data_IF_459995379921
#
_entry.id   IF_459995379921
#
_cell.length_a   1.000
_cell.length_b   1.000
_cell.length_c   1.000
_cell.angle_alpha   90.00
_cell.angle_beta   90.00
_cell.angle_gamma   90.00
#
_symmetry.space_group_name_H-M   'P 1'
#
loop_
_entity.id
_entity.type
_entity.pdbx_description
1 polymer ?
#
# COMPACT_ATOMS: atom_id res chain seq x y z
N UNK A 1 16.97 26.73 10.87
CA UNK A 1 15.51 26.61 10.38
C UNK A 1 14.83 25.63 9.91
N UNK A 2 13.76 24.63 10.14
CA UNK A 2 13.08 24.00 9.94
C UNK A 2 13.09 23.92 8.37
N UNK A 3 12.58 22.35 7.75
CA UNK A 3 12.95 22.04 6.21
C UNK A 3 11.08 23.12 5.54
N UNK A 4 10.07 23.27 6.44
CA UNK A 4 8.99 23.60 6.32
C UNK A 4 9.28 24.86 6.00
N UNK A 5 10.23 25.66 6.33
CA UNK A 5 9.91 27.02 7.05
C UNK A 5 10.83 27.93 5.84
N UNK A 6 11.81 27.18 5.04
CA UNK A 6 12.84 27.41 3.81
C UNK A 6 11.69 26.91 2.69
N UNK A 7 11.11 26.34 2.71
CA UNK A 7 9.86 26.00 1.49
C UNK A 7 8.99 27.03 1.54
N UNK A 8 8.45 27.68 2.86
CA UNK A 8 7.10 28.70 2.64
C UNK A 8 7.62 30.08 1.89
N UNK A 9 9.03 30.10 2.53
CA UNK A 9 9.75 31.10 1.89
C UNK A 9 10.23 31.21 0.40
N UNK A 10 10.66 30.08 0.05
CA UNK A 10 10.78 29.90 -1.47
C UNK A 10 9.22 30.24 -2.56
N UNK A 11 7.98 29.08 -1.86
CA UNK A 11 7.18 29.85 -2.65
C UNK A 11 6.57 31.20 -2.30
N UNK A 12 6.76 32.21 -1.16
CA UNK A 12 6.13 33.42 -1.23
C UNK A 12 7.14 34.01 -1.98
N UNK A 13 8.63 34.08 -2.44
CA UNK A 13 9.54 34.68 -3.22
C UNK A 13 9.49 34.23 -4.94
N UNK A 14 8.90 32.92 -5.04
CA UNK A 14 8.31 32.65 -6.34
C UNK A 14 7.33 33.06 -6.56
N UNK A 15 6.22 33.12 -5.87
CA UNK A 15 4.87 34.45 -6.37
C UNK A 15 5.21 35.84 -6.41
N UNK A 16 6.35 35.74 -6.02
CA UNK A 16 6.78 37.63 -6.29
C UNK A 16 7.42 37.52 -7.54
N UNK A 17 7.80 36.32 -8.37
CA UNK A 17 8.79 36.51 -9.31
C UNK A 17 9.95 36.25 -9.46
N UNK A 18 10.79 36.10 -7.87
CA UNK A 18 12.03 36.26 -7.55
C UNK A 18 12.46 35.19 -8.66
N UNK A 19 13.93 35.54 -9.19
CA UNK A 19 14.90 34.32 -9.89
C UNK A 19 15.35 33.03 -8.97
N UNK A 20 15.68 32.16 -9.64
CA UNK A 20 15.89 31.47 -8.75
C UNK A 20 17.58 31.63 -7.99
N UNK A 21 18.58 32.17 -8.64
CA UNK A 21 19.43 32.73 -8.07
C UNK A 21 19.64 33.88 -6.70
N UNK A 22 18.46 34.79 -7.00
CA UNK A 22 17.77 35.70 -6.29
C UNK A 22 17.53 35.04 -4.58
N UNK A 23 16.42 34.15 -5.30
CA UNK A 23 16.50 33.12 -4.12
C UNK A 23 17.09 32.59 -3.14
N UNK A 24 18.49 31.55 -3.66
CA UNK A 24 18.89 31.20 -3.06
C UNK A 24 20.15 32.25 -2.63
N UNK A 25 20.72 33.16 -3.06
CA UNK A 25 21.33 34.33 -2.16
C UNK A 25 20.36 34.88 -0.71
N UNK A 26 19.31 35.20 -1.09
CA UNK A 26 18.46 35.21 0.15
C UNK A 26 18.00 33.97 0.78
N UNK A 27 18.70 33.08 1.07
CA UNK A 27 18.53 31.56 1.86
C UNK A 27 19.74 31.67 2.05
N UNK A 28 20.94 32.40 2.13
CA UNK A 28 22.22 32.09 2.61
C UNK A 28 22.98 30.75 1.91
N UNK A 29 22.92 29.96 1.33
CA UNK A 29 22.88 29.07 0.72
C UNK A 29 22.82 27.88 1.85
N UNK A 30 21.55 27.99 2.32
CA UNK A 30 20.91 26.74 3.30
C UNK A 30 20.62 25.73 2.62
N UNK A 31 20.13 25.71 1.30
CA UNK A 31 19.93 24.95 -0.01
C UNK A 31 20.63 25.10 -1.08
N UNK A 32 20.99 24.24 -1.62
CA UNK A 32 21.15 23.79 -3.37
C UNK A 32 20.97 24.43 -4.34
N UNK A 33 21.52 25.27 -5.28
CA UNK A 33 20.96 25.48 -6.26
C UNK A 33 20.11 24.85 -7.27
N UNK A 34 20.46 23.57 -7.35
CA UNK A 34 19.80 22.47 -8.24
C UNK A 34 18.74 22.27 -7.23
N UNK A 35 18.54 21.78 -6.19
CA UNK A 35 17.04 21.69 -5.73
C UNK A 35 16.25 22.75 -5.64
N UNK A 36 16.59 23.86 -5.51
CA UNK A 36 15.68 24.95 -5.72
C UNK A 36 15.34 25.23 -7.05
N UNK A 37 16.20 24.80 -8.20
CA UNK A 37 15.64 24.84 -9.54
C UNK A 37 14.50 23.81 -9.66
N UNK A 38 14.90 22.59 -9.54
CA UNK A 38 13.78 21.21 -8.94
C UNK A 38 12.38 22.10 -8.59
N UNK A 39 12.42 22.45 -7.20
CA UNK A 39 11.17 23.06 -6.75
C UNK A 39 10.77 23.74 -7.77
N UNK A 40 11.38 24.84 -7.76
CA UNK A 40 10.63 25.69 -8.65
C UNK A 40 9.82 25.12 -10.36
N UNK A 41 10.97 24.22 -10.71
CA UNK A 41 9.90 23.51 -11.95
C UNK A 41 8.79 22.47 -11.50
N UNK A 42 8.69 22.17 -9.83
CA UNK A 42 7.17 21.38 -9.67
C UNK A 42 6.84 22.69 -9.09
N UNK A 43 6.87 23.05 -8.97
CA UNK A 43 5.66 24.69 -8.40
C UNK A 43 5.20 25.13 -9.40
N UNK A 44 6.24 25.18 -11.05
CA UNK A 44 5.32 25.29 -11.75
C UNK A 44 4.56 24.44 -12.79
N UNK A 45 4.95 23.69 -12.07
CA UNK A 45 4.05 22.55 -13.17
C UNK A 45 2.83 21.36 -11.96
N UNK A 46 2.94 21.93 -10.82
CA UNK A 46 1.82 21.30 -9.81
C UNK A 46 1.29 22.02 -8.37
N UNK A 47 1.67 23.73 -8.87
CA UNK A 47 1.30 24.29 -7.81
C UNK A 47 1.92 24.18 -6.64
N UNK A 48 2.40 23.05 -6.56
CA UNK A 48 3.33 22.77 -4.82
C UNK A 48 4.34 21.86 -4.73
N UNK A 49 5.18 22.22 -3.59
CA UNK A 49 6.15 20.57 -3.50
C UNK A 49 5.83 19.59 -3.10
N UNK A 50 5.51 18.72 -4.97
CA UNK A 50 5.24 17.30 -4.50
C UNK A 50 6.57 16.86 -4.44
N UNK A 51 6.97 16.51 -3.15
CA UNK A 51 8.38 15.98 -2.45
C UNK A 51 8.15 14.40 -2.52
N UNK A 52 7.09 13.56 -2.92
CA UNK A 52 6.44 12.22 -2.90
C UNK A 52 7.74 11.56 -2.98
N UNK A 53 8.22 10.48 -2.72
CA UNK A 53 9.00 9.33 -2.87
C UNK A 53 8.95 8.70 -4.10
N UNK A 54 9.93 8.62 -5.31
CA UNK A 54 9.26 8.25 -6.26
C UNK A 54 8.97 6.72 -6.21
N UNK A 55 7.77 6.60 -6.92
CA UNK A 55 7.25 5.19 -6.77
C UNK A 55 8.09 3.76 -6.98
N UNK A 56 8.38 3.13 -5.34
CA UNK A 56 9.35 1.82 -5.88
C UNK A 56 9.35 1.06 -7.04
N UNK A 57 9.85 0.07 -7.34
CA UNK A 57 9.69 -0.68 -8.61
C UNK A 57 8.70 -1.59 -8.24
N UNK A 58 7.83 -0.94 -9.74
CA UNK A 58 6.05 -2.08 -9.67
C UNK A 58 6.33 -3.77 -9.46
N UNK A 59 5.51 -4.16 -9.13
CA UNK A 59 5.87 -5.74 -9.16
C UNK A 59 5.01 -6.59 -9.94
N UNK A 60 5.84 -7.09 -10.51
CA UNK A 60 5.57 -7.87 -11.95
C UNK A 60 4.55 -8.72 -11.51
N UNK A 61 4.11 -9.48 -10.68
CA UNK A 61 3.60 -11.18 -10.35
C UNK A 61 2.28 -10.37 -9.45
N UNK A 62 1.93 -9.19 -8.62
CA UNK A 62 1.15 -9.21 -8.00
C UNK A 62 0.11 -8.10 -8.90
N UNK A 63 -0.72 -8.55 -10.01
CA UNK A 63 -1.17 -8.16 -10.82
C UNK A 63 -2.29 -8.39 -10.16
N UNK A 64 -3.36 -6.98 -10.68
CA UNK A 64 -5.13 -7.60 -10.41
C UNK A 64 -5.63 -9.00 -11.40
N UNK A 65 -4.71 -9.44 -11.91
CA UNK A 65 -5.78 -10.61 -12.93
C UNK A 65 -5.54 -11.33 -11.86
N UNK A 66 -3.24 -11.61 -11.22
CA UNK A 66 -3.13 -12.96 -10.48
C UNK A 66 -3.98 -13.11 -9.34
N UNK A 67 -4.64 -12.24 -8.69
CA UNK A 67 -4.76 -11.99 -7.77
C UNK A 67 -6.51 -12.54 -7.48
N UNK A 68 -7.25 -11.99 -8.98
CA UNK A 68 -8.84 -12.23 -9.10
C UNK A 68 -8.60 -13.78 -9.35
N UNK A 69 -7.51 -14.48 -10.23
CA UNK A 69 -7.42 -15.91 -9.82
C UNK A 69 -7.15 -16.67 -8.82
N UNK A 70 -6.13 -15.87 -7.90
CA UNK A 70 -6.04 -16.78 -6.65
C UNK A 70 -7.44 -16.47 -5.72
N UNK A 71 -8.10 -15.54 -6.07
CA UNK A 71 -9.47 -15.35 -5.37
C UNK A 71 -10.09 -15.93 -5.60
N UNK A 72 -10.36 -16.48 -7.08
CA UNK A 72 -11.22 -17.52 -7.39
C UNK A 72 -11.33 -19.23 -7.26
N UNK A 73 -9.79 -19.47 -7.39
CA UNK A 73 -9.20 -20.33 -6.85
C UNK A 73 -9.34 -20.88 -5.44
N UNK A 74 -9.92 -19.87 -4.13
CA UNK A 74 -10.05 -20.13 -2.98
C UNK A 74 -11.29 -20.45 -3.17
N UNK A 75 -12.18 -19.54 -3.55
CA UNK A 75 -13.89 -20.03 -3.31
C UNK A 75 -14.06 -21.10 -3.89
N UNK A 76 -13.55 -22.08 -4.65
CA UNK A 76 -13.79 -23.22 -4.81
C UNK A 76 -13.90 -24.46 -3.68
N UNK A 77 -14.95 -25.35 -3.70
CA UNK A 77 -15.01 -26.42 -2.29
C UNK A 77 -13.85 -26.70 -2.00
N UNK A 78 -13.01 -27.43 -3.13
CA UNK A 78 -11.89 -28.00 -2.76
C UNK A 78 -10.57 -27.25 -2.20
N UNK A 79 -10.30 -27.82 -1.04
CA UNK A 79 -9.78 -26.93 -0.30
C UNK A 79 -8.11 -27.34 -0.85
N UNK A 80 -7.04 -26.35 -0.84
CA UNK A 80 -5.81 -26.22 -1.47
C UNK A 80 -4.86 -25.49 -0.68
N UNK A 81 -3.42 -25.74 -0.85
CA UNK A 81 -2.34 -25.35 -0.09
C UNK A 81 -1.59 -24.24 -1.09
N UNK A 82 -1.17 -23.32 -0.62
CA UNK A 82 -0.52 -21.98 -1.42
C UNK A 82 0.80 -23.15 -2.13
N UNK A 83 0.94 -23.83 -1.83
CA UNK A 83 2.00 -25.11 -2.81
C UNK A 83 1.58 -25.41 -4.31
N UNK A 84 -0.09 -25.86 -4.09
CA UNK A 84 -0.62 -26.03 -4.98
C UNK A 84 -0.85 -25.06 -6.24
N UNK A 85 -1.75 -24.08 -4.97
CA UNK A 85 -1.62 -22.85 -6.06
C UNK A 85 -0.76 -22.27 -7.08
N UNK A 86 0.50 -22.02 -6.42
CA UNK A 86 1.69 -21.63 -6.59
C UNK A 86 2.39 -22.56 -8.25
N UNK A 87 2.01 -23.98 -8.07
CA UNK A 87 2.10 -24.52 -9.07
C UNK A 87 1.17 -24.65 -10.58
N UNK A 88 -0.44 -24.25 -10.10
CA UNK A 88 -1.39 -23.97 -11.11
C UNK A 88 -0.91 -22.91 -12.00
N UNK A 89 -0.28 -21.59 -11.21
CA UNK A 89 -0.24 -20.41 -11.91
C UNK A 89 0.89 -19.93 -12.35
N UNK A 90 2.01 -20.94 -12.35
CA UNK A 90 3.30 -20.72 -12.58
C UNK A 90 3.97 -19.59 -11.84
N UNK A 91 3.92 -19.52 -10.13
CA UNK A 91 4.25 -18.26 -9.31
C UNK A 91 5.00 -18.89 -8.42
N UNK A 92 5.79 -18.06 -7.72
CA UNK A 92 6.27 -18.70 -6.22
C UNK A 92 5.52 -18.71 -5.60
N UNK A 93 5.46 -19.56 -4.22
CA UNK A 93 4.95 -19.81 -3.35
C UNK A 93 4.73 -18.43 -2.00
N UNK A 94 6.00 -18.07 -2.10
CA UNK A 94 6.11 -16.88 -1.79
C UNK A 94 5.06 -15.56 -2.31
N UNK A 95 5.33 -15.62 -3.18
CA UNK A 95 4.42 -14.53 -4.19
C UNK A 95 2.77 -14.73 -4.02
N UNK A 96 2.46 -16.49 -3.68
CA UNK A 96 1.01 -16.40 -3.29
C UNK A 96 0.82 -15.90 -1.88
N UNK A 97 1.61 -16.49 -0.98
CA UNK A 97 1.08 -16.18 0.19
C UNK A 97 1.36 -14.98 0.72
N UNK A 98 1.77 -13.53 -0.10
CA UNK A 98 1.67 -12.30 0.03
C UNK A 98 0.21 -11.92 -0.23
N UNK A 99 -0.02 -12.39 -1.66
CA UNK A 99 -1.47 -12.20 -2.42
C UNK A 99 -2.58 -12.68 -1.35
N UNK A 100 -2.28 -13.90 -0.55
CA UNK A 100 -3.52 -14.24 0.27
C UNK A 100 -3.49 -13.18 1.60
N UNK A 101 -2.12 -12.93 2.24
CA UNK A 101 -1.93 -12.04 3.32
C UNK A 101 -1.95 -10.60 2.95
N UNK A 102 -1.94 -10.06 2.04
CA UNK A 102 -1.70 -8.83 1.81
C UNK A 102 -2.95 -7.60 1.11
N UNK A 103 -3.08 -8.52 0.30
CA UNK A 103 -3.91 -8.26 -0.93
C UNK A 103 -5.97 -9.08 -0.63
N UNK A 104 -5.83 -10.18 0.12
CA UNK A 104 -7.27 -10.66 -0.32
C UNK A 104 -7.45 -10.40 1.33
N UNK A 105 -6.58 -10.50 2.73
CA UNK A 105 -6.56 -10.41 4.25
C UNK A 105 -6.91 -11.98 4.14
N UNK A 106 -6.39 -12.94 3.32
CA UNK A 106 -6.89 -14.30 4.57
C UNK A 106 -5.59 -14.89 5.18
N UNK A 107 -6.65 -15.04 6.34
CA UNK A 107 -5.19 -15.68 7.54
C UNK A 107 -5.68 -17.17 7.67
N UNK A 108 -4.40 -17.86 7.87
CA UNK A 108 -4.39 -19.27 8.31
C UNK A 108 -5.17 -19.35 10.24
N UNK A 109 -6.68 -19.72 9.37
CA UNK A 109 -7.43 -19.69 10.90
C UNK A 109 -7.19 -21.30 10.85
N UNK A 110 -6.97 -21.76 12.60
CA UNK A 110 -7.15 -23.20 12.68
C UNK A 110 -8.64 -23.21 12.84
N UNK A 111 -8.69 -24.38 12.38
CA UNK A 111 -10.38 -25.43 12.48
C UNK A 111 -10.40 -25.42 13.97
N UNK A 112 -11.43 -24.88 14.32
CA UNK A 112 -12.28 -25.53 15.93
C UNK A 112 -13.08 -26.77 15.18
N UNK A 113 -12.86 -27.62 16.12
CA UNK A 113 -13.78 -29.07 15.85
C UNK A 113 -15.06 -28.95 17.37
N UNK A 114 -15.93 -29.17 16.86
CA UNK A 114 -16.64 -28.94 17.54
C UNK A 114 -17.60 -30.45 17.68
N UNK A 115 -17.85 -30.63 18.31
CA UNK A 115 -19.24 -32.20 19.12
C UNK A 115 -20.16 -31.93 18.09
N UNK A 116 -20.82 -33.26 17.35
CA UNK A 116 -21.56 -33.23 16.61
C UNK A 116 -23.06 -33.24 17.64
N UNK A 117 -23.64 -32.41 16.92
CA UNK A 117 -25.14 -32.19 18.45
C UNK A 117 -26.43 -32.33 17.84
N UNK A 118 -27.15 -32.97 17.98
CA UNK A 118 -28.65 -33.40 18.02
C UNK A 118 -29.45 -32.28 17.84
N UNK A 119 -30.63 -32.22 17.23
CA UNK A 119 -31.36 -31.61 17.39
C UNK A 119 -32.17 -30.97 18.34
N UNK A 120 -32.24 -32.63 18.76
CA UNK A 120 -33.27 -32.31 20.52
C UNK A 120 -32.20 -31.65 21.67
N UNK A 121 -30.70 -31.89 21.84
CA UNK A 121 -29.75 -31.11 21.98
C UNK A 121 -29.55 -29.60 21.96
N UNK A 122 -29.92 -29.06 20.92
CA UNK A 122 -29.52 -28.07 20.29
C UNK A 122 -31.25 -27.28 20.81
N UNK A 123 -32.26 -27.86 21.46
CA UNK A 123 -33.23 -27.15 21.88
C UNK A 123 -32.93 -26.87 23.52
N UNK A 124 -32.60 -28.02 23.70
CA UNK A 124 -32.60 -28.11 25.54
C UNK A 124 -31.39 -27.08 25.47
N UNK A 125 -30.31 -26.97 24.74
CA UNK A 125 -29.64 -25.88 24.72
C UNK A 125 -29.85 -24.48 25.08
N UNK A 126 -30.90 -23.96 24.09
CA UNK A 126 -31.87 -22.95 23.77
C UNK A 126 -32.46 -22.32 24.71
N UNK A 127 -33.26 -23.67 25.38
CA UNK A 127 -34.29 -23.68 27.11
C UNK A 127 -33.25 -23.12 28.20
N UNK A 128 -31.83 -23.78 28.05
CA UNK A 128 -30.86 -23.89 29.02
C UNK A 128 -30.44 -21.93 29.33
N UNK A 129 -30.59 -21.47 28.03
CA UNK A 129 -29.58 -20.25 28.23
C UNK A 129 -30.73 -18.68 28.30
N UNK A 130 -32.42 -19.03 28.18
CA UNK A 130 -32.81 -18.56 28.78
C UNK A 130 -33.93 -18.44 30.51
#
# INVERSE_FOLDING_TARGET
>A
MKSADVRSIVLRKHQNEDTPTKIFRDLSWTVLLRTLKRWMKMINNSGSFNLSTPPGPTRTIRTTSIITKVKQRMARKKRTSARKIAKELDISKRSVGRILHQDLAYFPYKMITEPAITDLQKQERAEFAY
#
